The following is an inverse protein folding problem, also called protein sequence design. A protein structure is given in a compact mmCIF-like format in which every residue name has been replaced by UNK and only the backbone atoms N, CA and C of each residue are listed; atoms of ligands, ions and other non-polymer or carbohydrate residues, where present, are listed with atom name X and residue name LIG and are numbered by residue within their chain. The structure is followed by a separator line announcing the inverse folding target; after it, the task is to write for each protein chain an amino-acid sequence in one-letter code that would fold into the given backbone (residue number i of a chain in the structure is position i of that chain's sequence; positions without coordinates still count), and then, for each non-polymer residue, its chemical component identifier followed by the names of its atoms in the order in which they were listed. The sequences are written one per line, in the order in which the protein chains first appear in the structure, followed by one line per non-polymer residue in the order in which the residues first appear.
data_IF_837250547949
#
_entry.id   IF_837250547949
#
_cell.length_a   1.000
_cell.length_b   1.000
_cell.length_c   1.000
_cell.angle_alpha   90.00
_cell.angle_beta   90.00
_cell.angle_gamma   90.00
#
_symmetry.space_group_name_H-M   'P 1'
#
loop_
_entity.id
_entity.type
_entity.pdbx_description
1 polymer ?
#
# COMPACT_ATOMS: atom_id res chain seq x y z
N UNK A 1 13.50 34.27 -6.00
CA UNK A 1 12.05 33.54 -5.25
C UNK A 1 12.15 33.22 -3.86
N UNK A 2 11.93 34.08 -2.95
CA UNK A 2 12.11 33.89 -1.14
C UNK A 2 11.29 33.78 -0.72
N UNK A 3 11.17 32.71 -0.32
CA UNK A 3 9.79 31.85 0.66
C UNK A 3 10.25 32.16 1.91
N UNK A 4 9.80 33.13 2.29
CA UNK A 4 9.46 33.73 3.99
C UNK A 4 9.49 32.27 5.11
N UNK A 5 10.13 32.02 5.92
CA UNK A 5 10.37 30.94 6.60
C UNK A 5 8.51 30.83 7.24
N UNK A 6 8.13 31.66 7.76
CA UNK A 6 7.01 32.22 7.99
C UNK A 6 5.44 31.61 7.10
N UNK A 7 6.03 32.33 5.87
CA UNK A 7 4.91 32.00 5.07
C UNK A 7 4.99 30.02 4.47
N UNK A 8 6.38 29.40 4.41
CA UNK A 8 6.54 27.87 4.59
C UNK A 8 5.76 27.20 5.64
N UNK A 9 5.76 27.82 6.89
CA UNK A 9 5.00 27.29 8.46
C UNK A 9 3.56 27.64 7.78
N UNK A 10 3.05 28.35 7.37
CA UNK A 10 1.72 28.74 7.35
C UNK A 10 1.22 27.60 6.03
N UNK A 11 2.19 27.12 4.93
CA UNK A 11 2.02 26.25 4.00
C UNK A 11 1.90 25.19 4.39
N UNK A 12 3.08 24.42 5.21
CA UNK A 12 2.83 23.48 5.72
C UNK A 12 1.52 23.28 7.38
N UNK A 13 1.39 24.08 7.35
CA UNK A 13 0.02 24.05 8.43
C UNK A 13 -1.26 23.83 7.54
N UNK A 14 -1.65 24.67 6.80
CA UNK A 14 -2.72 24.63 5.93
C UNK A 14 -2.93 23.25 5.29
N UNK A 15 -1.55 22.16 4.56
CA UNK A 15 -1.42 21.26 4.12
C UNK A 15 -1.78 20.09 4.68
N UNK A 16 -0.79 20.02 6.02
CA UNK A 16 -1.62 19.09 6.85
C UNK A 16 -2.95 19.38 7.78
N UNK A 17 -3.31 20.64 8.08
CA UNK A 17 -4.85 20.81 8.41
C UNK A 17 -5.80 20.67 7.03
N UNK A 18 -5.53 20.68 5.91
CA UNK A 18 -6.46 20.12 4.68
C UNK A 18 -6.24 18.42 4.67
N UNK A 19 -5.32 17.88 4.48
CA UNK A 19 -4.73 16.95 4.34
C UNK A 19 -5.46 15.95 5.42
N UNK A 20 -5.13 15.92 6.75
CA UNK A 20 -6.03 15.24 8.03
C UNK A 20 -7.08 15.88 8.33
N UNK A 21 -7.80 16.73 7.85
CA UNK A 21 -9.11 17.15 7.53
C UNK A 21 -9.86 16.39 6.54
N UNK A 22 -9.34 16.21 5.71
CA UNK A 22 -9.99 15.20 4.27
C UNK A 22 -9.89 13.92 4.83
N UNK A 23 -8.85 13.12 5.53
CA UNK A 23 -8.66 11.86 6.14
C UNK A 23 -9.34 11.27 6.93
N UNK A 24 -9.92 12.17 8.08
CA UNK A 24 -10.10 12.53 9.42
C UNK A 24 -12.01 12.58 9.03
N UNK A 25 -12.05 13.76 8.11
CA UNK A 25 -13.96 13.56 7.55
C UNK A 25 -14.46 11.80 7.31
N UNK A 26 -13.91 10.97 6.37
CA UNK A 26 -14.15 9.64 6.19
C UNK A 26 -14.62 8.71 7.24
N UNK A 27 -13.23 8.97 8.08
CA UNK A 27 -13.48 8.24 9.60
C UNK A 27 -14.53 8.71 10.84
N UNK A 28 -14.76 10.34 10.46
CA UNK A 28 -15.69 10.44 11.57
C UNK A 28 -17.05 10.01 11.21
N UNK A 29 -17.39 10.57 9.70
CA UNK A 29 -18.56 10.04 9.36
C UNK A 29 -18.89 8.36 9.10
N UNK A 30 -17.64 7.96 9.01
CA UNK A 30 -17.91 6.42 9.47
C UNK A 30 -18.38 6.24 10.67
N UNK A 31 -17.88 6.77 11.59
CA UNK A 31 -18.40 6.16 13.28
C UNK A 31 -20.13 6.39 13.89
N UNK A 32 -20.14 7.13 12.98
CA UNK A 32 -22.23 7.75 13.39
C UNK A 32 -22.34 5.67 12.99
N UNK A 33 -22.88 5.57 14.24
CA UNK A 33 -23.92 4.50 13.82
C UNK A 33 -24.05 3.59 12.57
N UNK A 34 -23.36 2.84 11.48
CA UNK A 34 -24.03 2.30 10.69
C UNK A 34 -24.72 1.06 11.16
N UNK A 35 -25.64 0.71 11.51
CA UNK A 35 -26.54 -0.73 12.30
C UNK A 35 -26.84 -1.53 10.93
N UNK A 36 -26.67 -1.25 9.55
CA UNK A 36 -26.35 -1.73 8.36
C UNK A 36 -24.99 -2.72 8.19
N UNK A 37 -25.09 -3.93 8.32
CA UNK A 37 -23.81 -5.00 8.08
C UNK A 37 -23.29 -4.64 6.51
N UNK A 38 -24.13 -4.01 5.39
CA UNK A 38 -23.53 -3.82 4.27
C UNK A 38 -22.43 -2.78 3.97
N UNK A 39 -22.93 -1.07 4.64
CA UNK A 39 -22.42 -0.19 4.77
C UNK A 39 -20.79 -0.54 5.51
N UNK A 40 -20.76 -0.59 6.59
CA UNK A 40 -19.29 -1.49 7.27
C UNK A 40 -18.37 -2.32 6.35
N UNK A 41 -19.23 -3.45 5.61
CA UNK A 41 -18.09 -4.61 4.95
C UNK A 41 -18.26 -3.59 3.56
N UNK A 42 -18.63 -2.83 2.88
CA UNK A 42 -18.09 -2.31 2.16
C UNK A 42 -17.37 -1.18 2.14
N UNK A 43 -17.40 -0.09 3.15
CA UNK A 43 -16.10 0.63 3.73
C UNK A 43 -15.01 -0.04 4.09
N UNK A 44 -15.36 -1.12 5.06
CA UNK A 44 -13.73 -1.77 5.40
C UNK A 44 -13.00 -2.51 4.16
N UNK A 45 -13.82 -3.08 3.32
CA UNK A 45 -12.88 -3.44 2.12
C UNK A 45 -12.59 -2.73 0.77
N UNK A 46 -13.08 -1.57 0.95
CA UNK A 46 -12.51 -0.44 -0.61
C UNK A 46 -11.65 0.15 -0.20
N UNK A 47 -10.98 0.35 0.94
CA UNK A 47 -9.55 0.64 1.11
C UNK A 47 -8.11 -0.36 0.86
N UNK A 48 -8.67 -1.63 1.58
CA UNK A 48 -8.07 -2.85 0.63
C UNK A 48 -8.04 -3.20 -0.32
N UNK A 49 -9.14 -3.18 -0.99
CA UNK A 49 -9.17 -3.39 -2.50
C UNK A 49 -8.43 -2.55 -3.38
N UNK A 50 -8.45 -0.71 -2.49
CA UNK A 50 -8.09 0.01 -4.28
C UNK A 50 -6.56 -0.37 -3.40
N UNK A 51 -5.93 -0.24 -2.29
CA UNK A 51 -4.25 -0.67 -1.97
C UNK A 51 -3.87 -1.97 -2.69
N UNK A 52 -4.68 -2.96 -2.67
CA UNK A 52 -4.53 -4.29 -3.68
C UNK A 52 -4.07 -3.74 -5.14
N UNK A 53 -5.19 -2.85 -6.12
CA UNK A 53 -5.10 -2.77 -7.18
C UNK A 53 -4.19 -1.76 -7.33
N UNK A 54 -3.41 -0.90 -6.31
CA UNK A 54 -2.08 -0.56 -6.51
C UNK A 54 -1.12 -1.00 -6.75
N UNK A 55 -1.06 -2.08 -6.24
CA UNK A 55 0.44 -2.82 -5.33
C UNK A 55 0.56 -4.08 -6.81
N UNK A 56 -0.87 -4.57 -6.91
CA UNK A 56 -1.03 -5.58 -7.63
C UNK A 56 -0.25 -5.03 -9.34
N UNK A 57 -0.44 -3.90 -10.20
CA UNK A 57 0.39 -3.65 -10.96
C UNK A 57 1.67 -3.45 -10.95
N UNK A 58 1.77 -2.73 -10.00
CA UNK A 58 3.15 -2.62 -9.12
C UNK A 58 3.85 -3.35 -9.20
N UNK A 59 3.57 -4.71 -8.95
CA UNK A 59 4.89 -5.62 -8.85
C UNK A 59 5.28 -6.51 -10.05
N UNK A 60 4.41 -5.99 -11.18
CA UNK A 60 4.69 -6.46 -12.40
C UNK A 60 5.13 -5.55 -13.43
N UNK A 61 5.21 -4.23 -13.14
CA UNK A 61 6.03 -3.12 -13.71
C UNK A 61 7.31 -2.91 -12.89
N UNK A 62 7.75 -3.27 -12.08
CA UNK A 62 8.74 -3.35 -10.87
C UNK A 62 9.93 -4.67 -11.56
N UNK A 63 9.38 -5.64 -12.12
CA UNK A 63 10.27 -6.46 -12.61
C UNK A 63 10.33 -6.16 -14.76
N UNK A 64 11.42 -6.67 -14.59
CA UNK A 64 11.64 -6.50 -16.26
C UNK A 64 11.18 -7.86 -16.73
N UNK A 65 10.91 -8.96 -16.09
CA UNK A 65 10.30 -10.14 -16.53
C UNK A 65 9.34 -10.51 -15.80
N UNK A 66 7.95 -10.82 -16.73
CA UNK A 66 6.28 -10.89 -15.91
C UNK A 66 6.44 -12.59 -15.04
N UNK A 67 7.19 -12.72 -15.74
CA UNK A 67 7.42 -14.64 -15.07
C UNK A 67 7.69 -14.09 -13.43
N UNK A 68 9.21 -13.51 -12.97
CA UNK A 68 9.62 -13.43 -11.68
C UNK A 68 8.59 -12.44 -11.39
N UNK A 69 7.88 -11.74 -11.72
CA UNK A 69 6.54 -10.69 -11.13
C UNK A 69 5.51 -11.76 -10.44
N UNK A 70 5.12 -12.80 -11.48
CA UNK A 70 4.04 -14.07 -11.15
C UNK A 70 4.72 -14.95 -9.93
N UNK A 71 6.14 -15.20 -9.79
CA UNK A 71 6.95 -16.07 -8.90
C UNK A 71 6.62 -15.38 -7.50
N UNK A 72 7.16 -13.86 -7.61
CA UNK A 72 7.07 -13.03 -6.39
C UNK A 72 5.45 -12.76 -5.31
N UNK A 73 4.59 -13.14 -6.28
CA UNK A 73 3.41 -12.44 -5.74
C UNK A 73 3.07 -14.22 -5.25
N UNK A 74 2.89 -14.75 -6.15
CA UNK A 74 2.63 -16.61 -5.24
C UNK A 74 3.73 -16.78 -4.26
N UNK A 75 5.03 -16.36 -3.90
CA UNK A 75 5.50 -16.28 -2.57
C UNK A 75 5.12 -15.83 -1.79
N UNK A 76 4.83 -14.03 -1.94
CA UNK A 76 3.89 -13.52 -0.98
C UNK A 76 2.48 -13.95 -0.76
N UNK A 77 1.82 -14.10 -1.27
CA UNK A 77 0.56 -14.66 -0.98
C UNK A 77 0.80 -16.04 -0.07
N UNK A 78 1.96 -17.55 -0.14
CA UNK A 78 1.92 -18.11 0.47
C UNK A 78 2.89 -17.59 1.52
N UNK A 79 3.68 -16.89 2.20
CA UNK A 79 3.86 -16.22 3.44
C UNK A 79 2.84 -15.33 3.87
N UNK A 80 1.98 -15.12 3.44
CA UNK A 80 0.86 -14.31 3.97
C UNK A 80 0.31 -15.42 4.48
N UNK A 81 -0.16 -16.42 3.89
CA UNK A 81 -1.16 -17.03 5.02
C UNK A 81 -0.43 -17.97 6.24
N UNK A 82 0.47 -17.77 6.20
CA UNK A 82 1.53 -18.53 7.55
C UNK A 82 1.00 -17.25 9.03
N UNK A 83 0.52 -16.44 8.29
CA UNK A 83 0.31 -15.12 9.50
C UNK A 83 1.70 -14.70 10.14
N UNK A 84 2.37 -14.53 9.20
CA UNK A 84 3.45 -13.82 9.26
C UNK A 84 2.78 -12.08 9.41
N UNK A 85 4.15 -11.08 10.17
CA UNK A 85 3.91 -9.83 10.08
C UNK A 85 4.43 -9.13 8.39
N UNK A 86 3.89 -8.13 8.16
CA UNK A 86 4.24 -7.30 7.24
C UNK A 86 5.88 -6.98 6.51
N UNK A 87 6.74 -7.37 7.53
CA UNK A 87 7.78 -7.41 7.15
C UNK A 87 8.46 -8.74 7.33
N UNK A 88 7.87 -9.99 7.25
CA UNK A 88 8.45 -10.84 7.00
C UNK A 88 7.88 -11.14 5.15
N UNK A 89 6.88 -10.78 5.27
CA UNK A 89 5.93 -10.78 4.05
C UNK A 89 6.93 -10.26 2.94
N UNK A 90 7.38 -9.12 3.33
CA UNK A 90 8.35 -8.32 2.51
C UNK A 90 9.51 -8.80 2.14
N UNK A 91 10.19 -9.31 3.32
CA UNK A 91 11.29 -10.13 3.04
C UNK A 91 11.74 -11.58 2.51
N UNK A 92 10.77 -12.13 2.41
CA UNK A 92 9.90 -13.23 1.32
C UNK A 92 10.06 -12.88 0.16
N UNK A 93 9.47 -12.31 -0.06
CA UNK A 93 9.33 -11.29 -1.76
C UNK A 93 10.40 -11.30 -1.65
N UNK A 94 11.64 -10.14 -1.32
CA UNK A 94 12.69 -10.02 -2.15
C UNK A 94 13.65 -10.75 -1.81
N UNK A 95 13.93 -11.89 -1.11
CA UNK A 95 14.56 -12.73 -1.23
C UNK A 95 14.28 -13.70 -2.66
N UNK A 96 12.68 -13.65 -2.58
CA UNK A 96 12.52 -14.46 -3.74
C UNK A 96 12.73 -13.39 -5.16
N UNK A 97 12.39 -12.93 -5.57
CA UNK A 97 12.97 -11.80 -6.55
C UNK A 97 14.73 -11.65 -6.47
N UNK A 98 15.17 -11.16 -5.90
CA UNK A 98 16.54 -11.52 -5.42
C UNK A 98 17.31 -13.11 -6.05
N UNK A 99 16.66 -13.92 -5.76
CA UNK A 99 17.10 -15.88 -5.99
C UNK A 99 16.68 -15.66 -7.90
N UNK A 100 15.10 -15.54 -8.03
CA UNK A 100 15.13 -15.85 -9.14
C UNK A 100 15.86 -14.97 -10.00
N UNK A 101 15.68 -13.31 -10.17
CA UNK A 101 16.65 -12.50 -10.92
C UNK A 101 18.06 -12.32 -10.83
N UNK A 102 18.37 -13.08 -9.67
CA UNK A 102 20.34 -13.25 -10.04
C UNK A 102 20.29 -14.68 -10.50
N UNK A 103 19.58 -15.42 -10.04
CA UNK A 103 19.49 -16.89 -11.13
C UNK A 103 19.52 -16.78 -12.46
N UNK A 104 18.40 -15.93 -13.06
CA UNK A 104 18.02 -15.59 -14.83
C UNK A 104 19.31 -14.36 -15.12
N UNK A 105 20.35 -13.35 -14.40
CA UNK A 105 21.53 -12.96 -14.94
C UNK A 105 22.66 -13.76 -14.70
N UNK A 106 22.52 -14.74 -13.99
CA UNK A 106 23.37 -15.91 -13.98
C UNK A 106 23.84 -16.86 -15.44
N UNK A 107 22.09 -16.90 -16.12
CA UNK A 107 21.92 -17.80 -17.19
C UNK A 107 21.97 -17.47 -18.34
#
# INVERSE_FOLDING_TARGET
MNIDMQTYLIYLLVMAGVTLFLRAVPFILLRKKLKSVFWSSFLAYVPYTVLSAMTVPAIFFATDSRLTGACALLAAVVASLFGGGLVTVAAVSCLTVLGVDGLMLVL
#
